data_IF_019557397862
#
_entry.id   IF_019557397862
#
_cell.length_a   1.000
_cell.length_b   1.000
_cell.length_c   1.000
_cell.angle_alpha   90.00
_cell.angle_beta   90.00
_cell.angle_gamma   90.00
#
_symmetry.space_group_name_H-M   'P 1'
#
loop_
_entity.id
_entity.type
_entity.pdbx_description
1 polymer ?
#
# COMPACT_ATOMS: atom_id res chain seq x y z
N UNK A 1 -21.02 -2.43 -48.37
CA UNK A 1 -20.05 -3.44 -48.83
C UNK A 1 -18.99 -4.47 -47.72
N UNK A 2 -19.35 -5.31 -47.63
CA UNK A 2 -18.39 -6.61 -47.34
C UNK A 2 -18.26 -7.04 -46.19
N UNK A 3 -18.51 -7.67 -44.83
CA UNK A 3 -19.01 -9.06 -44.62
C UNK A 3 -17.41 -9.79 -45.10
N UNK A 4 -16.66 -10.23 -43.51
CA UNK A 4 -16.95 -11.45 -42.82
C UNK A 4 -16.60 -11.62 -41.44
N UNK A 5 -17.75 -12.51 -41.56
CA UNK A 5 -17.98 -13.36 -40.34
C UNK A 5 -16.63 -15.01 -40.34
N UNK A 6 -16.19 -15.24 -39.07
CA UNK A 6 -15.73 -16.30 -39.01
C UNK A 6 -15.63 -16.95 -37.95
N UNK A 7 -16.70 -18.07 -38.04
CA UNK A 7 -16.91 -19.26 -36.73
C UNK A 7 -15.52 -20.16 -36.77
N UNK A 8 -15.69 -20.57 -35.27
CA UNK A 8 -14.53 -22.25 -35.77
C UNK A 8 -15.12 -22.23 -34.45
N UNK A 9 -16.18 -23.48 -33.77
CA UNK A 9 -16.00 -24.60 -33.34
C UNK A 9 -15.08 -25.68 -33.06
N UNK A 10 -14.57 -26.17 -32.41
CA UNK A 10 -14.27 -27.68 -32.35
C UNK A 10 -14.15 -27.80 -30.95
N UNK A 11 -14.77 -29.13 -30.39
CA UNK A 11 -15.40 -29.51 -29.32
C UNK A 11 -14.79 -31.04 -29.36
N UNK A 12 -14.37 -31.91 -28.36
CA UNK A 12 -14.01 -33.27 -28.48
C UNK A 12 -13.10 -33.09 -27.66
N UNK A 13 -12.95 -33.82 -26.32
CA UNK A 13 -13.64 -35.35 -26.44
C UNK A 13 -13.50 -35.72 -24.51
N UNK A 14 -15.12 -36.83 -24.37
CA UNK A 14 -14.53 -37.85 -23.20
C UNK A 14 -13.55 -38.93 -23.27
N UNK A 15 -13.30 -39.19 -22.22
CA UNK A 15 -12.44 -40.40 -21.99
C UNK A 15 -12.65 -40.84 -20.30
N UNK A 16 -13.42 -42.11 -20.28
CA UNK A 16 -13.78 -42.45 -19.25
C UNK A 16 -12.41 -43.32 -19.05
N UNK A 17 -12.06 -44.25 -17.74
CA UNK A 17 -12.28 -45.46 -17.47
C UNK A 17 -11.43 -45.60 -15.51
N UNK A 18 -12.01 -46.13 -14.83
CA UNK A 18 -12.39 -47.41 -14.45
C UNK A 18 -11.34 -47.82 -13.60
N UNK A 19 -11.59 -48.08 -12.32
CA UNK A 19 -11.36 -49.22 -11.24
C UNK A 19 -10.14 -49.55 -11.34
N UNK A 20 -9.94 -49.78 -9.59
CA UNK A 20 -9.69 -51.01 -8.95
C UNK A 20 -9.62 -51.08 -7.77
N UNK A 21 -10.21 -51.31 -7.02
CA UNK A 21 -10.32 -51.78 -5.22
C UNK A 21 -9.30 -53.19 -5.25
N UNK A 22 -8.61 -53.00 -3.91
CA UNK A 22 -7.77 -53.97 -3.38
C UNK A 22 -8.08 -53.87 -1.71
N UNK A 23 -8.83 -54.47 -1.30
CA UNK A 23 -9.09 -55.00 0.20
C UNK A 23 -8.22 -55.38 0.46
N UNK A 24 -7.39 -55.53 1.79
CA UNK A 24 -6.28 -56.02 2.48
C UNK A 24 -7.00 -55.81 4.26
N UNK A 25 -7.42 -56.70 4.42
CA UNK A 25 -7.49 -57.01 5.83
C UNK A 25 -6.56 -57.73 6.63
N UNK A 26 -6.22 -57.82 7.11
CA UNK A 26 -5.81 -58.53 8.50
C UNK A 26 -5.21 -57.81 10.16
N UNK A 27 -5.92 -58.18 10.95
CA UNK A 27 -4.62 -58.68 12.68
C UNK A 27 -5.33 -57.48 13.25
N UNK A 28 -5.92 -57.42 14.36
CA UNK A 28 -5.93 -57.36 15.71
C UNK A 28 -4.93 -58.01 16.31
N UNK A 29 -4.00 -57.39 17.05
CA UNK A 29 -3.54 -57.62 18.38
C UNK A 29 -3.82 -56.54 19.17
N UNK A 30 -4.33 -57.08 20.62
CA UNK A 30 -4.52 -56.19 21.90
C UNK A 30 -3.54 -56.64 22.73
N UNK A 31 -2.55 -55.62 22.88
CA UNK A 31 -2.53 -54.61 24.10
C UNK A 31 -1.05 -54.08 23.92
N UNK A 32 -1.30 -53.01 24.78
CA UNK A 32 0.25 -51.88 25.09
C UNK A 32 -0.51 -50.82 25.35
N UNK A 33 -1.10 -50.72 26.82
CA UNK A 33 -1.08 -49.56 27.58
C UNK A 33 0.18 -48.71 27.86
N UNK A 34 0.61 -47.94 26.87
CA UNK A 34 1.53 -46.75 26.57
C UNK A 34 0.36 -45.46 26.99
N UNK A 35 0.25 -45.04 28.20
CA UNK A 35 -0.84 -43.74 28.52
C UNK A 35 0.82 -42.67 27.93
N UNK A 36 0.88 -42.01 26.66
CA UNK A 36 1.11 -40.96 26.16
C UNK A 36 0.52 -40.18 26.76
N UNK A 37 0.87 -39.19 27.54
CA UNK A 37 0.79 -38.00 28.16
C UNK A 37 1.18 -36.91 27.29
N UNK A 38 -0.37 -36.38 26.49
CA UNK A 38 -0.22 -35.73 25.05
C UNK A 38 0.18 -34.38 25.97
N UNK A 39 1.30 -33.98 25.58
CA UNK A 39 2.08 -32.73 25.06
C UNK A 39 1.17 -32.03 24.30
N UNK A 40 0.28 -30.59 24.68
CA UNK A 40 -0.84 -30.03 23.78
C UNK A 40 0.40 -29.01 23.70
N UNK A 41 1.27 -29.01 22.97
CA UNK A 41 2.01 -28.15 22.00
C UNK A 41 0.78 -27.23 21.80
N UNK A 42 0.74 -26.33 22.89
CA UNK A 42 0.41 -24.70 22.81
C UNK A 42 1.40 -24.06 21.63
N UNK A 43 -0.03 -24.04 20.57
CA UNK A 43 0.49 -23.31 19.27
C UNK A 43 0.49 -21.66 19.65
N UNK A 44 1.77 -21.45 19.70
CA UNK A 44 2.01 -19.99 19.77
C UNK A 44 1.12 -19.44 18.11
N UNK A 45 0.59 -18.21 19.06
CA UNK A 45 -0.19 -17.47 17.81
C UNK A 45 1.38 -16.86 17.39
N UNK A 46 1.82 -17.36 16.18
CA UNK A 46 2.64 -16.61 15.35
C UNK A 46 1.82 -15.10 14.89
N UNK A 47 2.48 -14.39 15.99
CA UNK A 47 2.37 -12.48 15.59
C UNK A 47 2.38 -12.40 14.08
N UNK A 48 1.37 -12.29 13.07
CA UNK A 48 1.36 -11.88 12.10
C UNK A 48 2.71 -10.57 11.99
N UNK A 49 3.65 -10.05 12.07
CA UNK A 49 4.46 -9.11 11.73
C UNK A 49 3.42 -8.38 11.09
N UNK A 50 3.03 -7.31 11.08
CA UNK A 50 2.10 -6.31 10.48
C UNK A 50 2.94 -5.24 9.98
N UNK A 51 3.92 -6.07 8.71
CA UNK A 51 5.18 -5.79 7.74
C UNK A 51 4.27 -4.93 6.81
N UNK A 52 4.03 -3.46 7.61
CA UNK A 52 4.00 -2.37 6.68
C UNK A 52 5.49 -1.98 6.09
N UNK A 53 5.33 -1.73 5.09
CA UNK A 53 6.66 -1.41 3.72
C UNK A 53 7.17 -0.34 5.26
N UNK A 54 8.51 -0.17 5.01
CA UNK A 54 8.86 1.34 5.20
C UNK A 54 8.74 2.36 4.24
N UNK A 55 8.66 3.23 4.31
CA UNK A 55 8.52 4.90 4.23
C UNK A 55 9.99 5.24 3.94
N UNK A 56 10.81 5.63 2.92
CA UNK A 56 11.43 6.43 2.56
C UNK A 56 11.28 8.10 1.95
N UNK A 57 11.79 8.91 3.15
CA UNK A 57 11.12 9.99 3.11
C UNK A 57 12.65 10.97 2.86
N UNK A 58 12.58 12.02 1.59
CA UNK A 58 13.54 12.79 1.29
C UNK A 58 13.36 14.32 1.43
N UNK A 59 13.85 14.98 2.25
CA UNK A 59 13.48 16.25 2.68
C UNK A 59 14.81 17.33 2.72
N UNK A 60 14.78 18.37 2.66
CA UNK A 60 15.99 19.03 3.00
C UNK A 60 15.91 19.45 4.66
N UNK A 61 17.40 18.93 5.18
CA UNK A 61 17.48 18.99 6.66
C UNK A 61 17.02 20.30 7.26
N UNK A 62 16.67 21.51 6.85
CA UNK A 62 16.32 22.61 7.23
C UNK A 62 14.78 22.48 7.52
N UNK A 63 13.93 22.12 7.10
CA UNK A 63 12.31 21.17 6.29
C UNK A 63 11.94 21.11 7.77
N UNK A 64 11.25 22.43 8.93
CA UNK A 64 10.98 22.06 10.42
C UNK A 64 9.40 21.31 9.94
N UNK A 65 8.23 21.58 8.80
CA UNK A 65 6.95 20.98 8.87
C UNK A 65 7.32 19.60 7.88
N UNK A 66 8.20 19.32 7.27
CA UNK A 66 8.71 18.27 6.71
C UNK A 66 9.03 17.06 8.16
N UNK A 67 9.47 17.91 9.16
CA UNK A 67 9.99 16.91 9.99
C UNK A 67 8.67 16.59 10.79
N UNK A 68 8.14 17.52 11.65
CA UNK A 68 6.53 17.17 11.40
C UNK A 68 5.73 16.25 11.35
N UNK A 69 5.44 16.62 9.22
CA UNK A 69 4.68 15.42 8.89
C UNK A 69 5.62 14.47 9.23
N UNK A 70 6.70 13.74 9.07
CA UNK A 70 7.34 12.55 9.39
C UNK A 70 7.40 11.95 10.76
N UNK A 71 6.90 12.65 11.83
CA UNK A 71 6.68 12.30 13.26
C UNK A 71 4.87 12.31 12.87
N UNK A 72 3.91 12.79 12.40
CA UNK A 72 2.77 12.40 11.89
C UNK A 72 2.79 11.30 11.29
N UNK A 73 3.34 10.52 10.64
CA UNK A 73 3.43 8.96 10.21
C UNK A 73 3.93 8.43 10.99
N UNK A 74 5.21 8.71 11.66
CA UNK A 74 5.52 7.89 12.97
C UNK A 74 4.21 7.11 13.76
N UNK A 75 3.31 8.33 14.41
CA UNK A 75 2.37 8.36 14.90
C UNK A 75 1.26 7.37 14.43
N UNK A 76 0.92 7.48 13.22
CA UNK A 76 0.16 7.30 12.46
C UNK A 76 1.04 5.41 12.26
N UNK A 77 1.87 4.90 13.26
CA UNK A 77 2.35 3.47 12.88
C UNK A 77 2.86 3.11 11.76
N UNK A 78 3.59 4.08 11.11
CA UNK A 78 4.38 3.91 9.45
C UNK A 78 6.07 3.45 10.32
N UNK A 79 6.67 2.51 9.39
CA UNK A 79 8.10 2.55 10.12
C UNK A 79 8.28 3.74 8.60
N UNK A 80 9.21 4.89 9.25
CA UNK A 80 9.77 6.04 8.27
C UNK A 80 11.51 6.21 8.69
N UNK A 81 11.92 5.97 7.64
CA UNK A 81 13.57 6.55 7.93
C UNK A 81 13.56 7.92 6.59
N UNK A 82 14.43 8.37 7.14
CA UNK A 82 14.54 9.71 6.43
C UNK A 82 16.25 10.30 5.89
N UNK A 83 15.54 10.84 4.46
CA UNK A 83 17.07 10.92 3.92
C UNK A 83 17.00 12.49 3.66
N UNK A 84 17.88 13.31 4.15
CA UNK A 84 17.84 14.72 4.20
C UNK A 84 19.13 14.74 2.64
N UNK A 85 18.63 15.46 2.21
CA UNK A 85 19.13 16.43 0.74
C UNK A 85 18.98 17.83 0.66
N UNK A 86 20.07 18.76 -0.29
CA UNK A 86 19.87 19.81 -0.42
C UNK A 86 19.14 19.87 -1.82
N UNK A 87 19.22 18.87 -2.39
CA UNK A 87 18.44 18.63 -3.47
C UNK A 87 17.36 17.93 -3.93
N UNK A 88 16.28 18.42 -3.72
CA UNK A 88 15.11 17.64 -4.28
C UNK A 88 14.67 17.12 -6.24
N UNK A 89 14.72 17.78 -6.89
CA UNK A 89 14.73 18.04 -8.15
C UNK A 89 14.83 16.61 -8.92
N UNK A 90 16.33 15.76 -8.74
CA UNK A 90 16.02 15.04 -9.39
C UNK A 90 15.50 13.84 -9.02
N UNK A 91 15.23 13.57 -7.46
CA UNK A 91 14.44 12.48 -6.48
C UNK A 91 12.88 13.04 -7.32
N UNK A 92 11.98 14.19 -7.07
CA UNK A 92 11.10 14.22 -7.79
C UNK A 92 10.89 13.70 -9.56
N UNK A 93 11.91 14.26 -10.26
CA UNK A 93 12.10 13.95 -11.16
C UNK A 93 12.37 12.08 -11.70
N UNK A 94 12.89 11.39 -10.88
CA UNK A 94 13.09 10.33 -11.09
C UNK A 94 11.92 9.20 -10.34
N UNK A 95 11.46 9.97 -9.62
CA UNK A 95 9.88 8.71 -8.94
C UNK A 95 8.93 9.75 -9.74
N UNK A 96 8.56 10.54 -10.94
CA UNK A 96 7.81 10.85 -12.11
C UNK A 96 6.37 11.55 -11.28
N UNK A 97 7.24 12.59 -10.01
CA UNK A 97 6.43 14.04 -9.60
C UNK A 97 5.66 15.01 -10.87
N UNK A 98 4.82 14.60 -11.23
CA UNK A 98 4.43 15.60 -12.20
C UNK A 98 4.48 17.06 -11.62
N UNK A 99 4.75 17.73 -12.72
CA UNK A 99 5.20 19.13 -13.11
C UNK A 99 4.22 20.00 -12.50
N UNK A 100 4.35 20.86 -11.68
CA UNK A 100 3.79 21.64 -10.99
C UNK A 100 2.78 21.33 -9.61
N UNK A 101 3.20 19.90 -9.45
CA UNK A 101 2.66 19.43 -8.62
C UNK A 101 3.68 18.89 -7.34
N UNK A 102 4.77 19.25 -7.19
CA UNK A 102 5.57 19.64 -5.98
C UNK A 102 5.06 20.10 -4.45
N UNK A 103 6.25 19.55 -3.96
CA UNK A 103 5.83 20.30 -2.40
C UNK A 103 7.18 19.90 -1.60
N UNK A 104 7.40 20.29 -0.61
CA UNK A 104 8.42 20.52 0.22
C UNK A 104 9.29 19.19 0.44
N UNK A 105 8.93 17.90 0.19
CA UNK A 105 9.05 16.38 0.52
C UNK A 105 8.50 16.14 -0.66
N UNK A 106 9.79 14.34 -0.63
CA UNK A 106 8.99 13.66 -1.05
C UNK A 106 9.21 12.10 -0.65
N UNK A 107 8.15 11.05 -0.39
CA UNK A 107 8.10 9.76 0.40
C UNK A 107 7.78 8.79 -0.65
N UNK A 108 8.26 7.52 -0.80
CA UNK A 108 8.33 6.47 -0.97
C UNK A 108 7.68 5.20 -0.13
N UNK A 109 6.86 4.57 -0.69
CA UNK A 109 6.11 3.52 -0.04
C UNK A 109 5.79 2.41 -0.55
N UNK A 110 5.83 1.21 -0.47
CA UNK A 110 5.37 0.32 -1.45
C UNK A 110 5.19 0.43 -3.27
N UNK A 111 6.47 1.23 -3.59
CA UNK A 111 6.08 1.55 -5.34
C UNK A 111 5.33 2.59 -5.23
N UNK A 112 4.28 3.23 -4.42
CA UNK A 112 3.73 4.42 -4.44
C UNK A 112 4.51 5.48 -4.39
N UNK A 113 4.66 6.76 -4.81
CA UNK A 113 5.52 8.01 -4.79
C UNK A 113 4.18 8.46 -3.63
N UNK A 114 4.89 9.43 -2.45
CA UNK A 114 3.55 10.47 -1.89
C UNK A 114 4.46 12.09 -1.88
N UNK A 115 4.12 13.16 -2.31
CA UNK A 115 4.44 14.24 -2.35
C UNK A 115 3.67 14.91 -1.48
N UNK A 116 4.33 15.69 -1.10
CA UNK A 116 4.10 16.81 0.29
C UNK A 116 3.19 16.26 1.39
N UNK A 117 2.61 17.14 1.92
CA UNK A 117 2.00 16.85 3.22
C UNK A 117 0.71 15.88 3.46
N UNK A 118 0.40 14.52 2.41
CA UNK A 118 -0.66 13.73 2.31
C UNK A 118 -1.17 13.36 3.78
N UNK A 119 -2.06 12.96 4.04
CA UNK A 119 -2.85 12.49 5.74
C UNK A 119 -2.32 11.22 5.49
N UNK A 120 -2.02 10.64 6.34
CA UNK A 120 -1.91 9.29 6.74
C UNK A 120 -2.86 8.28 6.47
N UNK A 121 -3.80 8.58 6.85
CA UNK A 121 -5.14 7.81 6.30
C UNK A 121 -5.50 7.66 4.80
N UNK A 122 -5.07 8.82 3.84
CA UNK A 122 -4.73 8.29 2.59
C UNK A 122 -3.87 7.48 1.94
N UNK A 123 -2.77 8.05 2.53
CA UNK A 123 -1.78 6.66 2.34
C UNK A 123 -1.83 5.61 2.72
N UNK A 124 -2.48 4.99 3.70
CA UNK A 124 -2.95 3.77 4.36
C UNK A 124 -4.18 3.05 3.45
N UNK A 125 -5.38 4.73 2.69
CA UNK A 125 -5.71 4.10 1.73
C UNK A 125 -5.67 3.87 0.38
N UNK A 126 -4.51 4.17 0.29
CA UNK A 126 -3.83 3.90 -0.84
C UNK A 126 -3.20 2.65 -1.00
N UNK A 127 -2.33 1.82 0.04
CA UNK A 127 -1.92 0.88 0.50
C UNK A 127 -3.04 -0.31 0.20
N UNK A 128 -4.13 -0.42 0.65
CA UNK A 128 -5.23 -0.84 0.40
C UNK A 128 -6.17 -0.96 -0.68
N UNK A 129 -5.87 0.00 -1.22
CA UNK A 129 -7.23 -0.16 -2.39
C UNK A 129 -6.00 -0.69 -3.95
N UNK A 130 -4.47 -0.27 -3.45
CA UNK A 130 -3.60 -0.64 -4.28
C UNK A 130 -4.23 -0.34 -6.39
N UNK A 131 -4.58 0.92 -6.27
CA UNK A 131 -4.96 1.15 -7.87
C UNK A 131 -3.06 1.34 -8.79
N UNK A 132 -3.81 1.20 -10.27
CA UNK A 132 -2.68 1.24 -10.39
C UNK A 132 -2.50 2.74 -11.12
N UNK A 133 -1.38 3.23 -10.08
CA UNK A 133 -1.50 4.57 -10.08
C UNK A 133 0.78 4.86 -9.70
N UNK A 134 1.28 6.04 -9.98
CA UNK A 134 2.19 6.58 -9.12
C UNK A 134 2.27 6.65 -7.80
N UNK A 135 1.10 7.43 -7.68
CA UNK A 135 0.74 7.54 -6.09
C UNK A 135 -0.11 8.81 -5.68
N UNK A 136 0.14 9.44 -4.62
CA UNK A 136 -0.45 10.81 -4.26
C UNK A 136 0.48 12.14 -4.28
N UNK A 137 -0.17 12.97 -4.48
CA UNK A 137 0.25 14.54 -4.52
C UNK A 137 -0.98 15.01 -3.48
N UNK A 138 0.10 15.98 -3.09
CA UNK A 138 -0.77 17.29 -2.00
C UNK A 138 0.22 18.36 -2.57
N UNK A 139 0.02 18.81 -3.54
CA UNK A 139 0.65 20.21 -4.08
C UNK A 139 1.03 21.53 -3.01
N UNK A 140 1.84 22.03 -3.33
CA UNK A 140 1.67 23.06 -1.90
C UNK A 140 2.07 22.76 -0.56
N UNK A 141 2.07 23.77 0.45
CA UNK A 141 1.36 23.25 1.67
C UNK A 141 0.14 23.96 2.48
N UNK A 142 -1.10 22.91 2.16
CA UNK A 142 -2.31 23.77 2.97
C UNK A 142 -2.04 23.84 4.09
N UNK A 143 -2.88 25.18 4.95
CA UNK A 143 -2.92 25.12 5.97
C UNK A 143 -3.53 23.85 6.74
N UNK A 144 -3.03 23.55 7.79
CA UNK A 144 -4.16 22.71 8.48
C UNK A 144 -4.02 20.88 7.78
N UNK A 145 -2.95 20.61 7.06
CA UNK A 145 -2.51 19.59 6.28
C UNK A 145 -1.43 18.99 7.46
N UNK A 146 -1.25 17.51 7.35
CA UNK A 146 -0.43 17.06 8.75
C UNK A 146 1.13 17.72 8.53
N UNK A 147 1.44 18.61 9.66
CA UNK A 147 2.52 19.03 9.88
C UNK A 147 2.54 20.70 9.79
N UNK A 148 1.79 20.74 9.08
CA UNK A 148 1.29 22.72 8.61
C UNK A 148 -0.09 22.88 9.70
N UNK A 149 -0.56 22.22 10.70
CA UNK A 149 -1.24 22.48 11.39
C UNK A 149 -1.01 23.84 12.45
N UNK A 150 -2.39 24.78 12.05
CA UNK A 150 -2.54 26.17 12.81
C UNK A 150 -2.67 25.94 14.28
N UNK A 151 -2.22 26.75 15.04
CA UNK A 151 -2.51 26.69 16.56
C UNK A 151 -4.00 27.25 16.71
N UNK A 152 -4.60 28.00 15.73
CA UNK A 152 -5.97 28.49 15.93
C UNK A 152 -6.86 27.12 15.12
N UNK A 153 -6.57 26.15 14.44
CA UNK A 153 -7.10 25.16 14.19
C UNK A 153 -7.38 25.27 12.99
N UNK A 154 -7.45 26.45 12.09
CA UNK A 154 -8.07 26.64 10.70
C UNK A 154 -7.20 25.73 9.94
N UNK A 155 -8.15 24.91 8.64
CA UNK A 155 -8.15 24.72 8.26
C UNK A 155 -7.69 25.21 6.56
N UNK A 156 -7.30 25.11 5.68
CA UNK A 156 -7.55 25.39 4.46
C UNK A 156 -8.15 24.31 3.37
N UNK A 157 -8.82 24.82 2.59
CA UNK A 157 -9.05 23.81 1.60
C UNK A 157 -8.20 23.24 0.86
N UNK A 158 -8.27 21.68 0.88
CA UNK A 158 -7.55 20.95 -0.30
C UNK A 158 -7.53 19.55 -0.48
N UNK A 159 -6.41 19.69 -1.33
CA UNK A 159 -7.15 18.32 -2.58
C UNK A 159 -6.25 17.30 -2.54
N UNK A 160 -5.99 16.19 -2.04
CA UNK A 160 -5.30 15.07 -2.32
C UNK A 160 -5.53 14.55 -3.78
N UNK A 161 -4.23 14.68 -4.38
CA UNK A 161 -4.63 13.80 -6.18
C UNK A 161 -3.91 12.35 -6.09
N UNK A 162 -4.60 11.91 -6.83
CA UNK A 162 -3.78 10.30 -7.18
C UNK A 162 -3.35 10.31 -8.56
N UNK A 163 -1.79 10.41 -8.56
CA UNK A 163 -1.14 10.57 -9.83
C UNK A 163 -1.15 9.28 -10.75
N UNK A 164 -2.11 9.13 -11.61
CA UNK A 164 -1.80 7.78 -12.75
C UNK A 164 -0.94 7.49 -13.65
N UNK A 165 -0.74 6.27 -13.69
CA UNK A 165 0.68 5.77 -14.19
C UNK A 165 0.79 6.78 -15.93
N UNK A 166 0.38 7.55 -16.42
CA UNK A 166 0.33 8.63 -17.51
C UNK A 166 1.22 9.91 -17.01
N UNK A 167 0.80 9.99 -15.81
CA UNK A 167 1.47 11.21 -15.33
C UNK A 167 0.32 12.46 -15.44
N UNK A 168 -1.24 11.80 -15.51
CA UNK A 168 -1.90 12.89 -15.10
C UNK A 168 -3.00 12.83 -13.83
N UNK A 169 -3.56 13.44 -12.88
CA UNK A 169 -3.83 13.34 -12.08
C UNK A 169 -5.33 13.77 -11.53
N UNK A 170 -6.29 12.66 -10.98
CA UNK A 170 -7.64 12.77 -10.09
C UNK A 170 -7.60 13.01 -9.23
N UNK A 171 -8.98 13.10 -8.77
CA UNK A 171 -9.21 13.81 -6.99
C UNK A 171 -9.00 12.58 -6.41
N UNK A 172 -8.30 12.41 -5.46
CA UNK A 172 -8.16 11.03 -4.55
C UNK A 172 -9.41 11.46 -3.03
N UNK A 173 -8.94 12.69 -2.73
CA UNK A 173 -9.90 13.38 -1.41
C UNK A 173 -10.02 14.48 -1.54
N UNK A 174 -11.25 15.23 -0.88
CA UNK A 174 -11.10 16.90 -0.67
C UNK A 174 -11.21 16.92 0.96
N UNK A 175 -10.51 17.38 1.16
CA UNK A 175 -10.76 17.95 2.48
C UNK A 175 -11.19 19.55 2.63
N UNK A 176 -12.37 20.02 2.71
CA UNK A 176 -12.57 21.26 3.33
C UNK A 176 -12.94 21.99 4.45
N UNK A 177 -12.23 23.28 3.87
CA UNK A 177 -11.37 23.98 5.32
C UNK A 177 -12.61 24.62 5.66
N UNK A 178 -11.78 25.64 6.97
CA UNK A 178 -12.99 26.25 7.72
C UNK A 178 -13.87 27.53 6.47
N UNK A 179 -14.62 27.97 7.05
CA UNK A 179 -15.21 29.02 6.40
C UNK A 179 -15.45 30.56 6.59
#
# INVERSE_FOLDING_TARGET
MSRRAGRSSAAWGLASLAALMMSAACARDPDSTSTTVGAQQLATPTAMADTTPAMVVHKTPSCGCCGLWVEHMRQAGFTVEVRDTDDLAPIKAGLGVPYGKGSCHTAEIDGYVIEGHVPAEDVRRLLTERPKARGLVLPGMPLGSPGMEMPDGRVQSYTVELVEEDGSTSMFRRVEGDR
#
